data_IF_891349985629
#
_entry.id   IF_891349985629
#
_cell.length_a   1.000
_cell.length_b   1.000
_cell.length_c   1.000
_cell.angle_alpha   90.00
_cell.angle_beta   90.00
_cell.angle_gamma   90.00
#
_symmetry.space_group_name_H-M   'P 1'
#
loop_
_entity.id
_entity.type
_entity.pdbx_description
1 polymer ?
#
# COMPACT_ATOMS: atom_id res chain seq x y z
N UNK A 1 9.27 2.12 6.65
CA UNK A 1 9.17 1.07 6.08
C UNK A 1 8.15 1.10 4.61
N UNK A 2 8.91 0.30 3.73
CA UNK A 2 7.86 0.73 2.18
C UNK A 2 8.04 -0.25 1.88
N UNK A 3 6.76 -1.19 1.17
CA UNK A 3 6.51 -2.11 0.47
C UNK A 3 6.17 -1.62 -0.94
N UNK A 4 6.99 -2.60 -2.31
CA UNK A 4 6.74 -2.07 -3.56
C UNK A 4 6.14 -3.53 -4.09
N UNK A 5 4.84 -3.46 -4.57
CA UNK A 5 4.22 -4.58 -5.55
C UNK A 5 3.64 -3.93 -6.88
N UNK A 6 3.34 -4.87 -7.74
CA UNK A 6 3.27 -4.74 -8.80
C UNK A 6 1.63 -3.93 -8.72
N UNK A 7 1.42 -3.25 -9.49
CA UNK A 7 0.68 -1.98 -9.49
C UNK A 7 -0.97 -2.48 -9.27
N UNK A 8 -1.24 -3.69 -10.60
CA UNK A 8 -2.44 -4.48 -9.67
C UNK A 8 -3.42 -4.68 -8.83
N UNK A 9 -2.25 -4.88 -7.73
CA UNK A 9 -2.37 -5.70 -6.86
C UNK A 9 -2.41 -3.70 -5.84
N UNK A 10 -1.61 -2.81 -6.27
CA UNK A 10 -2.01 -1.40 -5.30
C UNK A 10 -3.52 -1.20 -5.88
N UNK A 11 -3.31 -1.01 -6.81
CA UNK A 11 -4.70 -0.80 -7.70
C UNK A 11 -6.00 -1.55 -6.87
N UNK A 12 -6.20 -2.63 -6.29
CA UNK A 12 -6.78 -3.42 -5.89
C UNK A 12 -6.76 -3.30 -4.06
N UNK A 13 -6.41 -2.83 -3.82
CA UNK A 13 -6.02 -2.51 -2.25
C UNK A 13 -6.32 -0.89 -2.14
N UNK A 14 -6.32 0.04 -3.58
CA UNK A 14 -6.66 0.85 -3.29
C UNK A 14 -8.51 0.97 -3.17
N UNK A 15 -8.39 0.27 -4.17
CA UNK A 15 -10.25 -0.08 -4.07
C UNK A 15 -10.91 -0.59 -2.82
N UNK A 16 -10.10 -1.39 -2.57
CA UNK A 16 -11.00 -1.75 -0.84
C UNK A 16 -10.67 -0.84 -0.10
N UNK A 17 -10.03 0.13 -0.19
CA UNK A 17 -9.96 1.35 1.07
C UNK A 17 -10.50 1.96 0.73
N UNK A 18 -11.20 2.74 -0.28
CA UNK A 18 -11.75 3.78 -1.56
C UNK A 18 -13.32 3.69 -0.31
N UNK A 19 -13.87 2.26 -0.37
CA UNK A 19 -15.20 1.64 0.25
C UNK A 19 -15.07 1.92 1.69
N UNK A 20 -13.89 2.20 2.68
CA UNK A 20 -13.94 3.18 3.76
C UNK A 20 -13.89 4.14 4.27
N UNK A 21 -13.68 4.96 2.45
CA UNK A 21 -12.63 6.42 2.73
C UNK A 21 -11.67 6.03 3.32
N UNK A 22 -10.87 5.56 2.70
CA UNK A 22 -9.22 5.50 3.25
C UNK A 22 -8.48 5.58 1.61
N UNK A 23 -7.14 6.11 1.77
CA UNK A 23 -6.07 6.06 0.56
C UNK A 23 -5.06 5.52 1.29
N UNK A 24 -4.39 4.83 0.87
CA UNK A 24 -2.96 4.53 1.03
C UNK A 24 -2.42 5.53 1.14
N UNK A 25 -1.02 5.97 2.03
CA UNK A 25 0.25 6.53 1.98
C UNK A 25 0.98 6.28 0.64
N UNK A 26 1.21 7.03 -0.15
CA UNK A 26 1.76 6.43 -1.51
C UNK A 26 3.13 7.07 -1.62
N UNK A 27 4.20 6.31 -1.88
CA UNK A 27 5.71 7.33 -1.88
C UNK A 27 5.35 7.55 -3.49
N UNK A 28 5.71 8.70 -4.48
CA UNK A 28 5.80 8.97 -5.18
C UNK A 28 7.50 9.32 -6.13
N UNK A 29 7.28 8.28 -6.95
CA UNK A 29 8.69 8.69 -7.86
C UNK A 29 8.23 9.38 -9.22
N UNK A 30 8.62 10.06 -9.96
CA UNK A 30 8.45 10.31 -11.97
C UNK A 30 6.92 10.37 -11.84
N UNK A 31 6.03 10.92 -10.42
CA UNK A 31 4.76 11.35 -10.89
C UNK A 31 4.12 10.55 -10.46
N UNK A 32 2.55 10.36 -10.47
CA UNK A 32 1.15 9.62 -10.32
C UNK A 32 1.58 7.64 -10.00
N UNK A 33 1.75 6.99 -9.17
CA UNK A 33 1.53 5.99 -9.07
C UNK A 33 3.06 5.66 -8.83
N UNK A 34 4.07 6.39 -8.58
CA UNK A 34 5.30 5.84 -8.62
C UNK A 34 6.04 5.44 -10.10
N UNK A 35 6.07 4.62 -9.98
CA UNK A 35 7.11 3.92 -11.48
C UNK A 35 6.13 3.10 -12.14
N UNK A 36 6.10 3.89 -13.14
CA UNK A 36 5.15 3.76 -14.45
C UNK A 36 5.92 2.82 -15.30
N UNK A 37 6.91 2.82 -15.62
CA UNK A 37 7.87 1.81 -16.36
C UNK A 37 8.11 0.66 -15.67
N UNK A 38 8.32 0.24 -14.64
CA UNK A 38 8.26 -1.34 -13.60
C UNK A 38 6.81 -1.32 -13.70
N UNK A 39 5.87 -0.50 -13.62
CA UNK A 39 4.08 -1.03 -13.61
C UNK A 39 4.44 -1.07 -11.84
N UNK A 40 4.78 -0.68 -10.98
CA UNK A 40 4.98 -0.76 -9.51
C UNK A 40 3.98 0.35 -8.78
N UNK A 41 3.70 -0.18 -8.13
CA UNK A 41 3.15 1.01 -6.80
C UNK A 41 4.68 0.92 -5.77
N UNK A 42 4.57 2.08 -4.53
CA UNK A 42 5.04 1.74 -3.42
C UNK A 42 4.31 2.49 -2.34
N UNK A 43 4.00 1.51 -1.10
CA UNK A 43 3.41 2.14 -0.35
C UNK A 43 4.24 2.18 1.13
N UNK A 44 3.70 2.95 1.85
CA UNK A 44 4.03 3.44 3.71
C UNK A 44 3.59 2.05 4.09
N UNK A 45 4.25 1.07 4.80
CA UNK A 45 4.06 0.03 5.62
C UNK A 45 4.58 0.61 7.06
N UNK A 46 3.74 0.53 8.18
CA UNK A 46 4.07 0.44 9.70
C UNK A 46 4.68 -0.58 10.48
N UNK A 47 4.71 -1.71 9.90
CA UNK A 47 4.43 -2.73 10.51
C UNK A 47 4.52 -3.90 9.73
N UNK A 48 5.25 -5.15 10.18
CA UNK A 48 4.87 -6.15 9.23
C UNK A 48 4.62 -7.11 10.12
N UNK A 49 3.07 -7.68 10.16
CA UNK A 49 2.71 -8.29 11.21
C UNK A 49 2.52 -9.88 11.09
N UNK A 50 2.07 -10.65 10.11
CA UNK A 50 2.30 -12.10 9.96
C UNK A 50 2.96 -12.10 8.89
N UNK A 51 3.77 -13.72 8.59
CA UNK A 51 4.38 -13.88 7.20
C UNK A 51 4.11 -15.51 7.26
N UNK A 52 3.76 -15.84 5.88
CA UNK A 52 3.26 -17.38 5.64
C UNK A 52 4.23 -17.66 4.40
N UNK A 53 4.11 -18.90 3.92
CA UNK A 53 5.00 -18.96 2.60
C UNK A 53 4.70 -18.69 1.76
N UNK A 54 3.60 -18.13 1.27
CA UNK A 54 2.56 -17.50 0.15
C UNK A 54 2.54 -16.17 0.32
N UNK A 55 2.34 -15.26 1.77
CA UNK A 55 1.48 -14.30 1.75
C UNK A 55 2.39 -13.17 2.85
N UNK A 56 2.05 -11.60 3.20
CA UNK A 56 2.81 -11.16 4.17
C UNK A 56 1.35 -9.81 4.43
N UNK A 57 1.35 -10.71 6.10
CA UNK A 57 0.26 -9.09 6.72
C UNK A 57 1.02 -8.02 7.19
N UNK A 58 0.62 -7.18 6.72
CA UNK A 58 1.50 -5.62 7.08
C UNK A 58 0.01 -4.52 7.30
N UNK A 59 0.90 -3.75 8.38
CA UNK A 59 -0.06 -2.58 8.62
C UNK A 59 0.10 -1.15 7.74
N UNK A 60 -0.26 -0.84 6.81
CA UNK A 60 -0.30 0.32 6.04
C UNK A 60 -0.39 1.72 6.74
N UNK A 61 0.34 2.44 6.71
CA UNK A 61 -0.55 3.72 6.74
C UNK A 61 -1.06 4.63 5.74
N UNK A 62 -2.48 4.85 6.03
CA UNK A 62 -3.42 5.51 5.40
C UNK A 62 -4.30 6.94 5.75
N UNK A 63 -4.70 7.73 4.82
CA UNK A 63 -5.15 8.99 5.14
C UNK A 63 -6.86 8.60 5.55
N UNK A 64 -7.80 9.26 6.24
CA UNK A 64 -8.99 9.39 5.88
C UNK A 64 -9.47 10.54 5.07
N UNK A 65 -10.22 9.70 3.90
CA UNK A 65 -10.71 10.80 3.08
C UNK A 65 -12.25 11.64 3.56
N UNK A 66 -12.28 11.24 4.59
CA UNK A 66 -13.61 12.31 5.15
C UNK A 66 -13.19 13.87 5.48
N UNK A 67 -11.92 13.73 6.83
CA UNK A 67 -11.44 14.86 7.02
C UNK A 67 -11.05 16.08 6.13
N UNK A 68 -11.01 17.31 6.02
CA UNK A 68 -10.01 17.69 5.54
C UNK A 68 -8.43 18.23 6.20
N UNK A 69 -8.37 17.03 7.15
CA UNK A 69 -6.91 17.33 7.82
C UNK A 69 -6.37 15.80 7.45
N UNK A 70 -4.97 15.59 7.34
CA UNK A 70 -4.45 14.84 7.12
C UNK A 70 -4.54 13.99 8.56
N UNK A 71 -5.15 13.06 8.28
CA UNK A 71 -5.12 12.10 10.15
C UNK A 71 -4.30 10.33 9.72
N UNK A 72 -3.62 10.24 10.05
CA UNK A 72 -2.72 9.27 9.64
C UNK A 72 -3.69 7.73 10.38
N UNK A 73 -3.84 6.74 9.96
CA UNK A 73 -4.91 5.76 10.22
C UNK A 73 -3.97 4.39 9.52
N UNK A 74 -4.09 3.65 10.38
CA UNK A 74 -3.54 2.11 10.05
C UNK A 74 -4.42 1.21 9.60
N UNK A 75 -4.06 0.59 8.21
CA UNK A 75 -5.22 -0.25 7.53
C UNK A 75 -4.21 -1.74 7.43
N UNK A 76 -4.84 -2.73 8.32
CA UNK A 76 -4.27 -4.12 7.65
C UNK A 76 -4.92 -4.97 6.95
N UNK A 77 -3.98 -5.27 5.98
CA UNK A 77 -4.17 -6.18 4.91
C UNK A 77 -3.08 -7.12 4.55
N UNK A 78 -3.52 -7.81 3.58
CA UNK A 78 -2.31 -9.29 2.83
C UNK A 78 -2.11 -8.82 1.55
N UNK A 79 -0.61 -9.30 1.05
CA UNK A 79 -0.19 -9.39 0.34
C UNK A 79 0.90 -10.38 -0.42
N UNK A 80 0.33 -11.16 -1.49
CA UNK A 80 0.77 -11.99 -1.92
C UNK A 80 2.17 -11.83 -2.35
N UNK A 81 2.80 -13.16 -1.66
CA UNK A 81 4.81 -12.45 -1.84
C UNK A 81 4.80 -12.60 -3.39
N UNK A 82 4.42 -13.17 -4.25
CA UNK A 82 4.31 -13.42 -5.53
C UNK A 82 3.98 -12.00 -6.51
N UNK A 83 3.23 -11.22 -5.51
CA UNK A 83 3.11 -9.74 -6.57
C UNK A 83 4.30 -8.64 -5.89
N UNK A 84 5.35 -8.71 -4.63
CA UNK A 84 5.95 -7.95 -4.53
C UNK A 84 7.03 -8.25 -4.82
N UNK A 85 7.38 -6.88 -5.27
CA UNK A 85 8.72 -6.66 -6.07
C UNK A 85 9.51 -6.41 -4.48
N UNK A 86 9.67 -5.07 -3.50
CA UNK A 86 10.73 -5.14 -3.04
C UNK A 86 10.34 -4.82 -1.51
N UNK A 87 10.53 -4.99 -0.55
CA UNK A 87 10.32 -4.60 0.64
C UNK A 87 11.50 -3.83 1.42
N UNK A 88 11.35 -2.96 1.89
CA UNK A 88 12.67 -1.64 2.63
C UNK A 88 12.37 -0.72 3.67
#
# INVERSE_FOLDING_TARGET
MTITVRRWIGDQKYDEMKRYNRAPEFIYTNGYYADIENDTITMVVLNVLKETAKAVQVELETMDLNTDEYVAKKWTTWFPKSQIVAMA
#
